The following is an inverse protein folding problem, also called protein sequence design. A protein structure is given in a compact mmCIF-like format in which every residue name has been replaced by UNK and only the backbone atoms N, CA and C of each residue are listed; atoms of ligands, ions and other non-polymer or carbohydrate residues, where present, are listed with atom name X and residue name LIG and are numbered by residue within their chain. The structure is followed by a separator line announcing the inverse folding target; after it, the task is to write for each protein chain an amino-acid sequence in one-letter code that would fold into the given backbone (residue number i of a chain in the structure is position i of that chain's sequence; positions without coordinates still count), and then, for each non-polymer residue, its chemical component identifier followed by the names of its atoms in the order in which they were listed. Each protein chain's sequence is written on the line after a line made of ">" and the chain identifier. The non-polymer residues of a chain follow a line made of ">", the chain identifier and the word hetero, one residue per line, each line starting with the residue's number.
data_IF_919612987579
#
_entry.id   IF_919612987579
#
_cell.length_a   1.000
_cell.length_b   1.000
_cell.length_c   1.000
_cell.angle_alpha   90.00
_cell.angle_beta   90.00
_cell.angle_gamma   90.00
#
_symmetry.space_group_name_H-M   'P 1'
#
loop_
_entity.id
_entity.type
_entity.pdbx_description
1 polymer ?
#
# COMPACT_ATOMS: atom_id res chain seq x y z
N UNK A 1 2.82 -16.26 2.77
CA UNK A 1 2.86 -17.12 4.11
C UNK A 1 1.42 -16.25 5.07
N UNK A 2 0.68 -16.99 4.86
CA UNK A 2 -0.78 -16.48 5.46
C UNK A 2 -0.55 -15.35 6.58
N UNK A 3 -1.24 -14.57 7.02
CA UNK A 3 -2.45 -13.83 8.16
C UNK A 3 -2.76 -14.91 8.86
N UNK A 4 -2.75 -15.29 10.08
CA UNK A 4 -3.27 -16.60 10.82
C UNK A 4 -5.06 -16.55 10.29
N UNK A 5 -5.13 -17.66 10.16
CA UNK A 5 -6.29 -17.67 9.55
C UNK A 5 -7.06 -18.39 10.57
N UNK A 6 -7.48 -17.03 11.48
CA UNK A 6 -8.70 -17.61 12.28
C UNK A 6 -9.91 -16.82 11.14
N UNK A 7 -10.77 -17.55 11.12
CA UNK A 7 -12.21 -17.59 10.12
C UNK A 7 -12.98 -16.43 11.47
N UNK A 8 -13.70 -15.35 10.79
CA UNK A 8 -14.81 -15.13 10.90
C UNK A 8 -15.67 -15.02 9.68
N UNK A 9 -16.57 -15.40 9.42
CA UNK A 9 -17.64 -15.15 8.64
C UNK A 9 -18.71 -14.66 8.77
N UNK A 10 -18.60 -13.28 9.99
CA UNK A 10 -19.19 -12.33 10.79
C UNK A 10 -18.60 -11.11 10.00
N UNK A 11 -19.11 -10.16 9.71
CA UNK A 11 -18.09 -8.97 9.02
C UNK A 11 -17.56 -8.19 9.80
N UNK A 12 -16.64 -8.81 11.02
CA UNK A 12 -15.83 -7.91 11.85
C UNK A 12 -14.59 -8.01 11.44
N UNK A 13 -13.94 -6.52 11.11
CA UNK A 13 -12.96 -6.50 11.45
C UNK A 13 -11.93 -6.74 11.57
N UNK A 14 -10.73 -7.27 10.78
CA UNK A 14 -9.70 -7.41 11.75
C UNK A 14 -8.84 -6.35 12.41
N UNK A 15 -8.86 -6.13 13.99
CA UNK A 15 -7.92 -5.06 14.59
C UNK A 15 -6.95 -6.07 15.32
N UNK A 16 -5.46 -5.57 15.21
CA UNK A 16 -4.71 -5.54 15.71
C UNK A 16 -3.74 -4.32 15.62
N UNK A 17 -2.50 -4.36 16.75
CA UNK A 17 -1.19 -3.35 16.78
C UNK A 17 -0.36 -4.14 15.93
N UNK A 18 0.26 -2.93 15.30
CA UNK A 18 1.49 -2.74 14.32
C UNK A 18 1.93 -1.27 14.66
N UNK A 19 3.41 -1.05 14.29
CA UNK A 19 4.03 -0.47 14.32
C UNK A 19 3.99 0.73 12.92
N UNK A 20 4.36 1.84 13.72
CA UNK A 20 3.36 2.69 12.93
C UNK A 20 5.28 3.26 11.85
N UNK A 21 5.21 3.88 10.68
CA UNK A 21 5.88 4.47 10.31
C UNK A 21 5.72 5.71 9.73
N UNK A 22 6.13 6.68 10.55
CA UNK A 22 5.47 7.99 9.29
C UNK A 22 6.56 8.77 8.23
N UNK A 23 5.55 9.09 6.91
CA UNK A 23 6.28 8.79 5.87
C UNK A 23 5.16 9.32 4.69
N UNK A 24 5.71 9.27 3.60
CA UNK A 24 5.20 9.35 2.09
C UNK A 24 3.33 8.37 2.34
N UNK A 25 2.65 9.00 1.38
CA UNK A 25 1.53 8.23 0.97
C UNK A 25 2.02 7.11 0.04
N UNK A 26 1.42 5.81 0.96
CA UNK A 26 1.67 4.25 0.28
C UNK A 26 0.20 3.56 -0.25
N UNK A 27 0.34 3.36 -1.51
CA UNK A 27 -0.86 2.58 -1.95
C UNK A 27 -0.89 1.34 -1.65
N UNK A 28 -2.39 0.42 -2.10
CA UNK A 28 -2.02 -0.55 -2.02
C UNK A 28 -1.43 -1.25 -3.44
N UNK A 29 -0.45 -2.69 -3.42
CA UNK A 29 0.23 -3.18 -4.38
C UNK A 29 1.29 -1.94 -5.12
N UNK A 30 1.61 -0.86 -4.92
CA UNK A 30 2.79 -0.33 -5.58
C UNK A 30 3.97 -0.36 -4.27
N UNK A 31 4.96 -0.77 -5.20
CA UNK A 31 6.73 -0.84 -4.49
C UNK A 31 6.75 0.70 -3.72
N UNK A 32 7.49 0.48 -2.60
CA UNK A 32 8.01 1.60 -1.94
C UNK A 32 9.27 1.23 -1.26
N UNK A 33 10.18 1.54 -1.78
CA UNK A 33 11.97 2.03 -1.23
C UNK A 33 11.99 2.50 -0.47
N UNK A 34 12.47 2.27 1.00
CA UNK A 34 12.68 3.70 2.47
C UNK A 34 14.17 3.31 2.73
N UNK A 35 14.78 4.56 2.79
CA UNK A 35 15.82 4.55 3.26
C UNK A 35 15.74 5.27 4.93
N UNK A 36 15.98 4.08 5.75
CA UNK A 36 15.78 4.39 6.70
C UNK A 36 16.88 4.82 7.89
N UNK A 37 16.79 5.56 8.27
CA UNK A 37 18.05 6.19 9.13
C UNK A 37 18.55 6.51 10.61
N UNK A 38 16.65 6.95 10.76
CA UNK A 38 16.79 7.53 12.10
C UNK A 38 16.72 6.17 12.93
N UNK A 39 17.39 6.32 14.59
CA UNK A 39 17.32 4.80 15.09
C UNK A 39 15.88 4.59 15.73
N UNK A 40 15.34 5.21 15.96
CA UNK A 40 14.09 4.94 16.28
C UNK A 40 12.87 4.00 15.14
N UNK A 41 13.66 3.98 14.20
CA UNK A 41 13.32 3.50 13.19
C UNK A 41 14.03 2.18 12.82
N UNK A 42 15.45 1.99 12.78
CA UNK A 42 16.03 0.97 12.57
C UNK A 42 15.68 0.14 13.74
N UNK A 43 15.26 0.21 14.91
CA UNK A 43 14.92 -0.70 15.95
C UNK A 43 13.96 -1.50 14.84
N UNK A 44 13.01 -0.27 15.26
CA UNK A 44 11.78 -0.64 14.37
C UNK A 44 11.56 -1.76 13.51
N UNK A 45 12.48 -1.62 12.29
CA UNK A 45 12.56 -2.43 11.13
C UNK A 45 13.58 -3.84 11.86
N UNK A 46 14.26 -3.74 12.78
CA UNK A 46 14.85 -5.10 13.06
C UNK A 46 13.94 -5.94 14.00
N UNK A 47 12.98 -5.37 14.52
CA UNK A 47 11.63 -5.67 15.41
C UNK A 47 10.71 -6.94 13.99
N UNK A 48 10.50 -5.81 13.04
CA UNK A 48 9.64 -6.03 12.35
C UNK A 48 9.64 -7.13 11.35
N UNK A 49 10.91 -7.70 11.29
CA UNK A 49 11.58 -8.53 10.13
C UNK A 49 11.67 -9.74 11.29
N UNK A 50 11.77 -9.97 12.22
CA UNK A 50 11.99 -10.79 12.99
C UNK A 50 10.14 -11.72 13.35
N UNK A 51 9.57 -10.81 13.30
CA UNK A 51 8.01 -11.45 12.97
C UNK A 51 8.03 -11.70 11.68
N UNK A 52 6.67 -12.81 11.84
CA UNK A 52 6.43 -13.65 11.12
C UNK A 52 5.55 -12.86 9.54
N UNK A 53 5.07 -11.71 10.56
CA UNK A 53 4.20 -10.76 9.16
C UNK A 53 5.06 -9.71 8.36
N UNK A 54 6.36 -9.30 8.83
CA UNK A 54 7.07 -8.53 8.19
C UNK A 54 6.48 -7.91 7.86
N UNK A 55 5.42 -7.51 8.40
CA UNK A 55 4.47 -5.65 8.29
C UNK A 55 4.58 -5.00 9.27
N UNK A 56 4.49 -3.56 8.83
CA UNK A 56 4.23 -2.41 9.19
C UNK A 56 3.11 -1.60 8.74
N UNK A 57 3.14 -0.61 9.31
CA UNK A 57 1.81 0.64 8.64
C UNK A 57 2.91 1.82 8.39
N UNK A 58 2.51 2.49 7.36
CA UNK A 58 2.53 3.39 7.07
C UNK A 58 1.25 4.70 6.76
N UNK A 59 1.53 6.07 7.38
CA UNK A 59 0.82 6.64 7.12
C UNK A 59 1.50 8.49 7.23
N UNK A 60 0.67 9.14 6.57
CA UNK A 60 1.57 10.86 6.34
C UNK A 60 1.27 11.53 7.72
N UNK A 61 1.99 12.11 8.00
CA UNK A 61 2.24 13.36 8.94
C UNK A 61 1.05 14.23 9.09
N UNK A 62 0.41 14.42 10.00
CA UNK A 62 -0.95 15.43 9.94
C UNK A 62 -0.59 16.26 10.82
N UNK A 63 -0.23 17.51 10.02
CA UNK A 63 0.08 18.83 11.37
C UNK A 63 -1.52 19.72 11.79
N UNK A 64 -2.32 19.23 11.40
CA UNK A 64 -3.23 19.48 12.43
C UNK A 64 -3.44 18.92 13.72
N UNK A 65 -2.84 17.65 13.98
CA UNK A 65 -3.19 16.98 15.11
C UNK A 65 -1.96 16.73 15.32
N UNK A 66 -1.19 17.29 15.42
CA UNK A 66 0.68 17.20 15.54
C UNK A 66 1.24 15.92 16.01
N UNK A 67 0.60 14.80 14.69
CA UNK A 67 0.93 13.30 14.74
C UNK A 67 0.45 12.94 13.41
N UNK A 68 0.81 11.46 13.32
CA UNK A 68 0.29 10.47 11.92
C UNK A 68 -1.10 10.54 11.86
N UNK A 69 -1.95 10.41 10.38
CA UNK A 69 -3.14 10.33 9.78
C UNK A 69 -3.73 9.36 10.33
N UNK A 70 -4.91 9.57 10.43
CA UNK A 70 -6.57 8.17 10.97
C UNK A 70 -6.54 6.73 9.51
N UNK A 71 -5.88 6.91 8.42
CA UNK A 71 -5.72 6.01 7.87
C UNK A 71 -4.12 5.84 6.84
N UNK A 72 -3.95 4.80 6.92
CA UNK A 72 -2.37 4.25 6.30
C UNK A 72 -2.82 3.29 5.40
N UNK A 73 -1.24 2.96 4.86
CA UNK A 73 -1.04 1.32 4.14
C UNK A 73 -0.60 0.41 4.96
N UNK A 74 -0.60 -0.85 5.21
CA UNK A 74 0.18 -2.20 5.86
C UNK A 74 1.39 -1.91 4.55
N UNK A 75 2.53 -2.37 4.60
CA UNK A 75 3.56 -2.42 4.07
C UNK A 75 4.19 -4.16 4.43
N UNK A 76 3.96 -4.93 3.01
CA UNK A 76 5.25 -6.06 3.60
C UNK A 76 6.49 -5.89 3.36
N UNK A 77 7.34 -6.19 4.55
CA UNK A 77 9.17 -6.09 3.63
C UNK A 77 9.47 -7.14 3.26
N UNK A 78 9.72 -6.46 1.18
CA UNK A 78 10.35 -7.95 0.48
C UNK A 78 11.74 -8.12 0.81
N UNK A 79 12.37 -7.05 0.91
CA UNK A 79 13.61 -7.18 1.48
C UNK A 79 14.33 -6.13 2.08
N UNK A 80 15.63 -6.49 3.21
CA UNK A 80 16.26 -5.72 4.06
C UNK A 80 17.91 -5.43 3.80
N UNK A 81 18.51 -4.75 3.22
CA UNK A 81 19.92 -4.44 3.09
C UNK A 81 20.67 -3.57 4.46
N UNK A 82 20.81 -3.94 5.27
CA UNK A 82 21.74 -2.94 6.23
C UNK A 82 23.20 -2.34 5.23
N UNK A 83 23.54 -1.07 5.58
CA UNK A 83 24.51 -0.06 5.55
C UNK A 83 25.56 -0.44 6.76
N UNK A 84 26.68 0.21 6.28
CA UNK A 84 27.85 -0.16 7.11
C UNK A 84 27.59 0.62 8.59
N UNK A 85 27.11 2.12 8.81
CA UNK A 85 26.93 2.94 9.71
C UNK A 85 25.23 2.07 10.10
N UNK A 86 24.64 1.41 9.94
CA UNK A 86 23.71 0.61 10.36
C UNK A 86 22.61 1.43 9.68
N UNK A 87 22.62 1.83 9.08
CA UNK A 87 20.78 2.42 8.15
C UNK A 87 20.60 1.12 7.08
N UNK A 88 19.38 1.37 6.78
CA UNK A 88 18.82 0.22 6.01
C UNK A 88 18.25 0.67 4.90
N UNK A 89 18.36 0.47 3.80
CA UNK A 89 17.34 0.21 1.80
C UNK A 89 16.42 -1.15 2.55
N UNK A 90 15.56 -0.52 2.63
CA UNK A 90 13.95 -1.09 3.10
C UNK A 90 13.50 -1.48 2.02
N UNK A 91 13.16 -2.56 1.13
CA UNK A 91 12.20 -3.08 -0.20
C UNK A 91 10.56 -3.59 0.36
N UNK A 92 9.68 -2.39 0.34
CA UNK A 92 8.63 -2.89 0.70
C UNK A 92 7.71 -2.84 -0.36
N UNK A 93 6.78 -3.63 -0.27
CA UNK A 93 4.81 -3.21 -1.06
C UNK A 93 4.02 -3.28 -0.32
N UNK A 94 3.29 -2.28 -0.67
CA UNK A 94 1.43 -2.25 0.01
C UNK A 94 1.02 -3.52 -0.39
N UNK A 95 -0.30 -3.70 1.11
CA UNK A 95 -0.73 -4.27 0.98
C UNK A 95 -2.48 -4.18 0.94
N UNK A 96 -2.79 -3.62 1.89
CA UNK A 96 -4.29 -3.16 2.78
C UNK A 96 -4.32 -1.87 3.63
N UNK A 97 -5.46 -1.80 3.18
CA UNK A 97 -5.61 0.15 4.07
C UNK A 97 -6.11 -0.23 5.21
N UNK A 98 -5.86 0.59 6.27
CA UNK A 98 -6.39 0.73 7.47
C UNK A 98 -6.73 2.23 8.01
N UNK A 99 -7.73 1.67 9.32
CA UNK A 99 -8.10 2.70 9.87
C UNK A 99 -7.10 3.00 11.56
N UNK A 100 -6.96 3.82 11.93
CA UNK A 100 -6.03 3.69 13.19
C UNK A 100 -7.34 4.15 14.39
N UNK A 101 -7.28 3.27 14.90
CA UNK A 101 -8.67 2.68 16.06
C UNK A 101 -7.93 3.72 17.25
N UNK A 102 -6.19 3.37 17.84
CA UNK A 102 -6.11 3.36 18.96
C UNK A 102 -4.29 4.28 18.21
N UNK A 103 -3.84 5.10 19.06
CA UNK A 103 -2.33 5.87 19.00
C UNK A 103 -1.48 4.99 20.01
N UNK A 104 -0.50 4.50 20.36
CA UNK A 104 0.23 4.10 20.56
C UNK A 104 1.82 4.71 20.40
N UNK A 105 2.76 4.37 21.94
CA UNK A 105 4.58 4.97 21.34
C UNK A 105 5.15 3.38 22.15
N UNK A 106 6.13 2.97 21.16
CA UNK A 106 7.03 2.19 21.63
C UNK A 106 8.30 2.45 21.29
N UNK A 107 9.05 2.81 22.66
CA UNK A 107 10.65 2.79 22.35
C UNK A 107 11.00 3.81 21.22
N UNK A 108 10.10 5.29 21.44
CA UNK A 108 10.42 6.19 20.42
C UNK A 108 9.72 6.21 19.48
N UNK A 109 9.30 5.00 18.82
CA UNK A 109 8.57 4.83 16.96
C UNK A 109 6.91 4.59 17.89
N UNK A 110 6.03 5.06 17.18
CA UNK A 110 4.37 4.91 16.68
C UNK A 110 4.27 3.85 16.93
N UNK A 111 2.89 2.86 17.97
CA UNK A 111 2.34 2.37 17.34
C UNK A 111 0.89 2.42 17.10
N UNK A 112 0.46 1.49 16.42
CA UNK A 112 -1.30 2.07 16.20
C UNK A 112 -2.03 0.92 16.34
N UNK A 113 -3.18 0.61 17.07
CA UNK A 113 -4.25 -0.67 16.79
C UNK A 113 -5.26 -0.28 15.78
N UNK A 114 -5.39 -0.83 14.63
CA UNK A 114 -5.74 -0.66 13.53
C UNK A 114 -6.83 -1.31 13.22
N UNK A 115 -7.85 -1.18 12.30
CA UNK A 115 -8.85 -1.92 11.89
C UNK A 115 -8.41 -1.84 9.67
N UNK A 116 -8.29 -2.93 9.35
CA UNK A 116 -8.43 -3.05 8.12
C UNK A 116 -9.80 -2.61 7.43
N UNK A 117 -9.51 -2.22 6.38
CA UNK A 117 -10.64 -1.48 5.22
C UNK A 117 -10.71 -2.66 4.14
N UNK A 118 -12.21 -2.82 3.80
CA UNK A 118 -12.43 -3.68 2.89
C UNK A 118 -13.01 -2.92 2.14
N UNK A 119 -13.00 -3.01 0.73
CA UNK A 119 -13.38 -2.59 -0.92
C UNK A 119 -14.62 -3.66 -0.38
N UNK A 120 -15.55 -2.92 -1.14
CA UNK A 120 -16.96 -3.38 -1.82
C UNK A 120 -16.78 -3.88 -3.02
N UNK A 121 -17.24 -5.29 -3.34
CA UNK A 121 -16.96 -5.92 -4.26
C UNK A 121 -18.34 -5.37 -4.95
N UNK A 122 -18.06 -4.94 -6.13
CA UNK A 122 -18.95 -4.56 -7.57
C UNK A 122 -20.14 -5.48 -7.52
N UNK A 123 -21.57 -4.17 -7.18
CA UNK A 123 -22.61 -4.85 -7.31
C UNK A 123 -22.68 -5.08 -9.40
N UNK A 124 -23.75 -6.49 -9.46
CA UNK A 124 -23.78 -7.10 -10.79
C UNK A 124 -24.55 -5.92 -11.57
N UNK A 125 -25.96 -4.91 -10.94
CA UNK A 125 -26.59 -4.10 -11.97
C UNK A 125 -25.24 -3.05 -12.36
N UNK A 126 -24.34 -2.45 -11.81
CA UNK A 126 -23.19 -1.40 -12.19
C UNK A 126 -21.94 -2.23 -13.19
N UNK A 127 -22.04 -3.40 -13.10
CA UNK A 127 -20.87 -4.45 -13.80
C UNK A 127 -20.82 -3.54 -14.70
N UNK A 128 -22.37 -3.79 -16.19
CA UNK A 128 -22.05 -3.46 -17.27
C UNK A 128 -21.55 -1.99 -18.11
N UNK A 129 -21.95 -1.36 -17.42
CA UNK A 129 -21.45 0.50 -16.94
C UNK A 129 -19.89 0.62 -16.65
N UNK A 130 -19.86 -0.11 -15.65
CA UNK A 130 -18.59 -0.02 -15.51
C UNK A 130 -17.82 -0.80 -16.35
N UNK A 131 -17.66 -2.11 -16.85
CA UNK A 131 -17.17 -2.55 -17.86
C UNK A 131 -16.82 -1.34 -19.40
N UNK A 132 -17.52 -0.81 -19.96
CA UNK A 132 -18.00 -0.34 -21.03
C UNK A 132 -17.10 0.81 -20.52
N UNK A 133 -17.08 1.73 -19.33
CA UNK A 133 -16.28 2.94 -18.98
C UNK A 133 -14.70 2.60 -19.20
N UNK A 134 -14.44 1.49 -18.19
CA UNK A 134 -13.25 0.92 -18.33
C UNK A 134 -12.97 1.05 -19.92
N UNK A 135 -13.23 0.07 -20.98
CA UNK A 135 -12.80 -0.23 -22.05
C UNK A 135 -12.89 1.32 -23.07
N UNK A 136 -13.73 1.80 -22.49
CA UNK A 136 -13.66 3.43 -23.37
C UNK A 136 -12.62 4.15 -22.99
N UNK A 137 -12.69 4.44 -21.69
CA UNK A 137 -11.39 5.47 -20.55
C UNK A 137 -9.66 4.56 -21.53
N UNK A 138 -9.63 3.33 -20.71
CA UNK A 138 -8.61 2.74 -21.69
C UNK A 138 -8.42 2.94 -23.12
N UNK A 139 -9.26 3.07 -24.17
CA UNK A 139 -9.07 3.53 -25.70
C UNK A 139 -8.84 5.12 -25.72
N UNK A 140 -9.04 5.38 -24.61
CA UNK A 140 -8.97 7.47 -24.90
C UNK A 140 -6.97 7.33 -24.76
N UNK A 141 -7.21 6.86 -23.47
CA UNK A 141 -6.17 7.11 -22.61
C UNK A 141 -4.95 6.44 -23.99
N UNK A 142 -4.87 5.09 -24.18
CA UNK A 142 -4.22 4.22 -25.57
C UNK A 142 -4.29 5.46 -26.76
N UNK A 143 -4.89 6.07 -27.22
CA UNK A 143 -4.93 6.43 -28.36
C UNK A 143 -4.11 7.99 -27.98
N UNK A 144 -4.66 8.42 -26.74
CA UNK A 144 -3.64 9.92 -26.42
C UNK A 144 -1.88 9.68 -26.47
N UNK A 145 -1.94 8.11 -25.82
CA UNK A 145 -0.41 7.62 -25.88
C UNK A 145 0.21 7.42 -26.89
N UNK A 146 -0.87 6.76 -28.23
CA UNK A 146 0.11 6.47 -29.31
C UNK A 146 -0.01 8.18 -29.80
N UNK A 147 -0.87 9.27 -29.54
CA UNK A 147 -0.57 10.20 -30.46
C UNK A 147 0.99 11.21 -29.62
N UNK A 148 1.47 10.42 -29.03
CA UNK A 148 2.76 11.70 -27.93
C UNK A 148 3.87 11.33 -29.23
N UNK A 149 5.13 12.55 -28.92
CA UNK A 149 6.30 12.14 -29.86
C UNK A 149 6.89 10.59 -29.22
N UNK A 150 7.62 9.99 -29.88
CA UNK A 150 8.39 8.58 -29.57
C UNK A 150 9.26 9.00 -28.25
N UNK A 151 10.10 10.19 -27.75
CA UNK A 151 10.34 10.42 -26.76
C UNK A 151 9.97 10.35 -25.65
N UNK A 152 8.38 10.88 -25.54
CA UNK A 152 7.52 10.98 -24.38
C UNK A 152 7.07 9.26 -24.30
N UNK A 153 6.90 8.67 -25.65
CA UNK A 153 6.29 7.44 -25.23
C UNK A 153 7.52 6.62 -24.70
N UNK A 154 8.63 6.87 -24.64
CA UNK A 154 10.05 6.03 -24.30
C UNK A 154 10.02 6.21 -22.83
N UNK A 155 10.26 7.35 -22.34
CA UNK A 155 10.35 8.49 -21.14
C UNK A 155 9.06 7.13 -20.06
N UNK A 156 7.47 7.67 -20.76
CA UNK A 156 6.95 6.81 -19.97
C UNK A 156 6.46 5.10 -20.00
N UNK A 157 6.84 4.51 -21.16
CA UNK A 157 7.01 3.06 -20.85
C UNK A 157 8.62 2.81 -20.16
N UNK A 158 9.02 3.22 -19.83
CA UNK A 158 10.60 2.79 -18.83
C UNK A 158 10.00 2.64 -17.83
N UNK A 159 9.34 3.70 -17.20
CA UNK A 159 9.07 3.91 -16.14
C UNK A 159 7.61 2.90 -15.67
N UNK A 160 6.71 2.89 -16.81
CA UNK A 160 5.84 1.66 -16.08
C UNK A 160 5.75 0.59 -16.56
N UNK A 161 7.03 0.21 -16.69
CA UNK A 161 7.65 -1.23 -17.46
C UNK A 161 6.70 -1.44 -18.60
N UNK A 162 6.18 -0.81 -19.40
CA UNK A 162 5.10 -1.02 -20.65
C UNK A 162 4.30 -0.01 -20.53
N UNK A 163 3.33 -0.40 -21.37
CA UNK A 163 1.96 0.38 -21.47
C UNK A 163 0.88 -0.49 -20.53
N UNK A 164 0.18 -0.48 -19.69
CA UNK A 164 -0.45 -1.28 -19.23
C UNK A 164 -1.91 -2.19 -19.89
N UNK A 165 -1.74 -2.85 -19.43
CA UNK A 165 -3.39 -3.69 -20.47
C UNK A 165 -4.44 -3.37 -19.48
N UNK A 166 -5.25 -3.81 -20.77
CA UNK A 166 -6.87 -3.04 -20.13
C UNK A 166 -7.38 -4.43 -18.95
N UNK A 167 -7.77 -3.52 -17.51
CA UNK A 167 -8.41 -4.30 -16.97
C UNK A 167 -9.80 -5.03 -17.70
N UNK A 168 -9.95 -6.91 -16.98
CA UNK A 168 -10.82 -7.29 -17.36
C UNK A 168 -11.67 -7.04 -15.90
N UNK A 169 -11.57 -6.34 -15.32
CA UNK A 169 -12.27 -6.36 -13.83
C UNK A 169 -13.14 -7.43 -13.12
N UNK A 170 -12.31 -8.99 -13.43
CA UNK A 170 -12.58 -9.62 -12.71
C UNK A 170 -12.46 -9.87 -11.44
N UNK A 171 -10.92 -9.15 -11.24
CA UNK A 171 -10.26 -8.98 -9.88
C UNK A 171 -11.64 -8.31 -8.51
N UNK A 172 -11.77 -9.32 -7.81
CA UNK A 172 -12.47 -9.50 -6.52
C UNK A 172 -11.35 -9.03 -5.59
N UNK A 173 -10.86 -7.90 -5.30
CA UNK A 173 -10.07 -7.66 -4.01
C UNK A 173 -10.67 -6.72 -3.28
N UNK A 174 -10.13 -7.26 -2.05
CA UNK A 174 -10.86 -6.56 -0.87
C UNK A 174 -9.66 -5.57 -0.51
N UNK A 175 -9.12 -4.98 -1.60
CA UNK A 175 -7.69 -3.94 -1.06
C UNK A 175 -7.90 -3.10 -2.48
N UNK A 176 -9.39 -3.12 -3.40
CA UNK A 176 -9.50 -2.64 -4.72
C UNK A 176 -8.46 -2.79 -5.40
N UNK A 177 -8.95 -2.22 -7.07
CA UNK A 177 -8.26 -2.85 -8.43
C UNK A 177 -6.24 -1.95 -8.10
N UNK A 178 -5.80 -3.07 -8.77
CA UNK A 178 -4.48 -2.57 -8.54
C UNK A 178 -3.67 -1.33 -9.23
N UNK A 179 -4.32 -0.33 -9.41
CA UNK A 179 -4.29 0.92 -9.79
C UNK A 179 -4.72 2.02 -8.81
N UNK A 180 -5.29 1.64 -7.54
CA UNK A 180 -5.92 2.75 -6.65
C UNK A 180 -4.66 3.19 -5.54
#
# INVERSE_FOLDING_TARGET
>A
ASIPQQLTDSGESIIFEIPIFICVLALPHSTCPLHVFEPRYRLMMRRTIETQSRTFGMCIYNEQTETFADYGTLLYIRGLVYTQDGRSIVDTIGRQRFRVIDRGMRDEYNTARIQLIKDHAIEQDDFDDLYQYNRTTYKRVRDWFQQLDPYRRTLISRQLDGYPPCDDLTHESDDGPSWA
#
